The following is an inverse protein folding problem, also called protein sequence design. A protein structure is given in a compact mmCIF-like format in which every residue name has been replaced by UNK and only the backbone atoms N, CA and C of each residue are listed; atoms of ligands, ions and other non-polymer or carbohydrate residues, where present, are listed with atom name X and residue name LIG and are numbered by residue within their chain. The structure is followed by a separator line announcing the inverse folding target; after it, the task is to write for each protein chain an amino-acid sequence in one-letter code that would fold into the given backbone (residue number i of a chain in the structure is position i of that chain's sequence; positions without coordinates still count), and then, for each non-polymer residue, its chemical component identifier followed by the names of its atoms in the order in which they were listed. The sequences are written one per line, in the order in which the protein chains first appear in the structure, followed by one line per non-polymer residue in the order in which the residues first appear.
data_IF_166702115288
#
_entry.id   IF_166702115288
#
_cell.length_a   1.000
_cell.length_b   1.000
_cell.length_c   1.000
_cell.angle_alpha   90.00
_cell.angle_beta   90.00
_cell.angle_gamma   90.00
#
_symmetry.space_group_name_H-M   'P 1'
#
loop_
_entity.id
_entity.type
_entity.pdbx_description
1 polymer ?
#
# COMPACT_ATOMS: atom_id res chain seq x y z
N UNK A 1 4.73 25.53 -12.86
CA UNK A 1 4.67 23.95 -12.76
C UNK A 1 4.10 24.01 -11.32
N UNK A 2 3.25 22.75 -11.48
CA UNK A 2 2.96 22.37 -9.58
C UNK A 2 4.28 21.34 -9.97
N UNK A 3 4.71 20.58 -8.34
CA UNK A 3 5.70 19.40 -8.37
C UNK A 3 4.24 18.42 -8.69
N UNK A 4 4.92 16.83 -9.06
CA UNK A 4 4.60 15.84 -9.22
C UNK A 4 3.76 15.32 -7.89
N UNK A 5 1.95 14.81 -7.61
CA UNK A 5 2.04 14.07 -6.42
C UNK A 5 2.40 12.41 -6.43
N UNK A 6 2.48 12.03 -5.06
CA UNK A 6 3.01 10.99 -4.98
C UNK A 6 2.17 9.88 -5.88
N UNK A 7 1.53 9.82 -6.44
CA UNK A 7 0.36 8.98 -7.49
C UNK A 7 1.20 9.15 -8.51
N UNK A 8 0.97 10.32 -9.15
CA UNK A 8 1.56 10.94 -10.55
C UNK A 8 3.33 10.38 -10.81
N UNK A 9 4.15 10.45 -9.81
CA UNK A 9 5.72 10.22 -9.57
C UNK A 9 5.84 7.81 -9.31
N UNK A 10 4.54 7.34 -8.38
CA UNK A 10 4.49 6.28 -8.79
C UNK A 10 3.96 5.60 -10.12
N UNK A 11 3.59 6.03 -10.94
CA UNK A 11 2.86 5.58 -12.42
C UNK A 11 4.28 5.52 -13.57
N UNK A 12 5.58 6.89 -13.12
CA UNK A 12 6.43 7.09 -14.02
C UNK A 12 7.46 5.75 -13.51
N UNK A 13 7.57 5.39 -12.24
CA UNK A 13 8.40 4.60 -11.61
C UNK A 13 8.07 3.12 -11.93
N UNK A 14 6.39 3.07 -12.72
CA UNK A 14 6.02 1.73 -13.44
C UNK A 14 5.63 1.17 -11.71
N UNK A 15 4.87 1.80 -10.84
CA UNK A 15 4.09 1.34 -9.76
C UNK A 15 2.78 1.26 -10.35
N UNK A 16 1.98 0.83 -10.03
CA UNK A 16 0.60 0.04 -10.36
C UNK A 16 -0.33 -0.07 -9.68
N UNK A 17 -1.07 0.57 -9.28
CA UNK A 17 -2.40 0.58 -8.55
C UNK A 17 -3.16 -0.39 -8.95
N UNK A 18 -3.85 -1.56 -7.80
CA UNK A 18 -4.43 -2.41 -8.46
C UNK A 18 -5.85 -2.02 -7.33
N UNK A 19 -7.26 -2.80 -7.61
CA UNK A 19 -8.48 -2.76 -7.04
C UNK A 19 -8.04 -2.92 -6.00
N UNK A 20 -8.91 -2.59 -4.38
CA UNK A 20 -8.34 -2.74 -3.17
C UNK A 20 -8.89 -4.50 -3.23
N UNK A 21 -8.30 -5.04 -2.16
CA UNK A 21 -8.82 -6.25 -1.88
C UNK A 21 -8.31 -6.84 -0.20
N UNK A 22 -9.32 -7.21 0.45
CA UNK A 22 -8.98 -7.53 2.02
C UNK A 22 -9.09 -7.02 2.74
N UNK A 23 -9.50 -7.15 4.02
CA UNK A 23 -9.75 -6.19 5.00
C UNK A 23 -8.78 -5.28 5.54
N UNK A 24 -8.92 -4.03 6.43
CA UNK A 24 -7.91 -3.68 7.19
C UNK A 24 -7.84 -4.51 8.75
N UNK A 25 -6.75 -4.76 8.74
CA UNK A 25 -6.49 -5.78 10.51
C UNK A 25 -5.42 -4.70 10.97
N UNK A 26 -6.29 -4.52 12.27
CA UNK A 26 -5.51 -3.40 13.28
C UNK A 26 -5.21 -4.29 14.50
N UNK A 27 -4.09 -4.97 15.00
CA UNK A 27 -3.37 -5.77 15.77
C UNK A 27 -1.96 -4.97 16.71
N UNK A 28 -2.65 -5.51 17.97
CA UNK A 28 -1.54 -4.37 18.80
C UNK A 28 -0.54 -2.92 18.51
N UNK A 29 -1.76 -2.27 17.74
CA UNK A 29 -1.17 -0.46 17.20
C UNK A 29 -0.56 -1.06 15.72
N UNK A 30 -0.45 -1.86 15.54
CA UNK A 30 0.08 -1.95 13.76
C UNK A 30 -0.83 -2.26 12.82
N UNK A 31 -1.16 -1.62 11.77
CA UNK A 31 -1.95 -1.64 10.79
C UNK A 31 -1.95 -2.69 9.86
N UNK A 32 -2.32 -3.23 9.20
CA UNK A 32 -2.61 -4.02 7.55
C UNK A 32 -3.39 -2.98 6.73
N UNK A 33 -2.11 -2.47 5.65
CA UNK A 33 -2.58 -1.33 4.71
C UNK A 33 -2.72 -1.89 3.57
N UNK A 34 -2.24 -2.77 3.03
CA UNK A 34 -2.06 -3.19 1.46
C UNK A 34 -0.79 -4.47 1.55
N UNK A 35 -0.97 -4.99 0.09
CA UNK A 35 -0.16 -5.53 -0.40
C UNK A 35 0.97 -5.25 -1.34
N UNK A 36 2.20 -5.04 -1.52
CA UNK A 36 3.09 -4.56 -2.57
C UNK A 36 3.67 -5.90 -3.15
N UNK A 37 3.42 -6.08 -4.53
CA UNK A 37 3.84 -7.07 -5.41
C UNK A 37 5.55 -6.69 -6.18
N UNK A 38 6.36 -7.27 -6.44
CA UNK A 38 7.71 -6.81 -7.36
C UNK A 38 7.54 -8.22 -8.50
N UNK A 39 7.64 -7.14 -9.39
CA UNK A 39 7.31 -8.30 -10.80
C UNK A 39 8.71 -7.13 -11.90
N UNK A 40 9.34 -6.75 -11.20
CA UNK A 40 10.77 -5.97 -11.95
C UNK A 40 11.18 -7.20 -12.70
N UNK A 41 11.44 -8.38 -12.55
CA UNK A 41 12.17 -9.81 -13.11
C UNK A 41 11.09 -10.22 -13.90
N UNK A 42 10.07 -9.43 -13.95
CA UNK A 42 8.86 -9.99 -15.32
C UNK A 42 8.29 -9.12 -16.47
N UNK A 43 8.03 -8.02 -15.94
CA UNK A 43 7.84 -6.90 -16.58
C UNK A 43 8.02 -5.32 -15.98
N UNK A 44 9.17 -5.27 -15.34
CA UNK A 44 9.60 -3.92 -14.97
C UNK A 44 8.79 -3.41 -13.96
N UNK A 45 7.67 -3.57 -13.27
CA UNK A 45 6.68 -3.23 -12.54
C UNK A 45 6.51 -3.67 -11.14
N UNK A 46 6.05 -2.88 -10.22
CA UNK A 46 5.69 -2.75 -9.16
C UNK A 46 4.05 -2.59 -8.64
N UNK A 47 3.07 -4.02 -8.32
CA UNK A 47 1.83 -3.07 -8.20
C UNK A 47 2.16 -2.99 -6.79
N UNK A 48 0.31 -2.69 -6.31
CA UNK A 48 0.39 -1.83 -5.24
C UNK A 48 -1.45 -2.42 -5.00
N UNK A 49 -1.62 -3.43 -3.90
CA UNK A 49 -3.08 -4.13 -4.03
C UNK A 49 -3.11 -3.17 -2.58
N UNK A 50 -4.25 -1.99 -2.21
CA UNK A 50 -4.83 -1.31 -1.23
C UNK A 50 -5.56 -2.14 -0.43
N UNK A 51 -6.18 -2.08 1.23
CA UNK A 51 -6.76 -2.91 1.82
C UNK A 51 -8.33 -2.04 1.44
N UNK A 52 -9.11 -2.76 1.77
CA UNK A 52 -10.57 -2.04 1.52
C UNK A 52 -10.56 -0.65 3.21
N UNK A 53 -11.36 0.59 2.52
CA UNK A 53 -11.04 1.31 3.83
C UNK A 53 -9.97 1.75 3.84
N UNK A 54 -8.87 1.96 3.07
CA UNK A 54 -7.05 2.15 3.77
C UNK A 54 -7.70 4.10 3.33
N UNK A 55 -7.50 4.93 4.20
CA UNK A 55 -7.81 6.02 4.15
C UNK A 55 -6.36 6.88 3.24
N UNK A 56 -6.73 7.99 2.79
CA UNK A 56 -5.22 8.69 2.10
C UNK A 56 -4.25 8.41 2.49
N UNK A 57 -3.63 8.74 3.91
CA UNK A 57 -2.26 8.79 4.44
C UNK A 57 -1.70 7.00 4.23
N UNK A 58 -2.82 6.67 4.58
CA UNK A 58 -2.63 4.52 4.55
C UNK A 58 -2.37 4.30 3.07
N UNK A 59 -2.57 4.75 1.76
CA UNK A 59 -2.29 4.99 0.50
C UNK A 59 -0.81 5.32 -0.07
N UNK A 60 -0.85 6.64 0.34
CA UNK A 60 0.53 7.24 0.45
C UNK A 60 1.78 6.75 0.96
N UNK A 61 1.31 6.30 2.40
CA UNK A 61 2.30 4.85 2.95
C UNK A 61 3.01 3.88 2.08
N UNK A 62 1.53 3.30 1.66
CA UNK A 62 1.94 1.87 1.00
C UNK A 62 2.18 2.26 -0.75
N UNK A 63 1.71 3.63 -1.10
CA UNK A 63 2.91 3.90 -2.40
C UNK A 63 4.57 4.36 -2.22
N UNK A 64 4.44 5.04 -1.25
CA UNK A 64 6.30 5.26 -0.91
C UNK A 64 6.94 3.86 -0.77
N UNK A 65 6.25 2.49 -0.09
CA UNK A 65 6.99 1.61 -0.29
C UNK A 65 7.00 0.97 -1.21
N UNK A 66 6.11 0.74 -2.41
CA UNK A 66 5.70 0.85 -4.06
C UNK A 66 7.38 1.45 -4.73
N UNK A 67 7.07 2.53 -4.41
CA UNK A 67 8.05 3.50 -5.06
C UNK A 67 9.52 3.10 -4.82
N UNK A 68 9.66 2.98 -3.24
CA UNK A 68 11.21 2.32 -2.90
C UNK A 68 11.64 1.37 -3.63
N UNK A 69 11.17 0.40 -3.59
CA UNK A 69 10.72 -1.27 -3.92
C UNK A 69 11.26 -0.92 -5.68
N UNK A 70 10.41 -0.19 -6.38
CA UNK A 70 10.76 0.42 -7.65
C UNK A 70 11.80 0.86 -8.70
N UNK A 71 12.34 1.40 -6.78
CA UNK A 71 14.17 2.30 -7.38
C UNK A 71 15.11 1.36 -6.84
N UNK A 72 14.89 0.61 -5.63
CA UNK A 72 16.06 0.19 -5.03
C UNK A 72 15.81 -1.58 -5.39
N UNK A 73 15.03 -1.67 -5.40
CA UNK A 73 14.55 -3.51 -5.69
C UNK A 73 13.97 -3.99 -4.36
N UNK A 74 13.70 -5.12 -4.35
CA UNK A 74 13.32 -5.63 -3.02
C UNK A 74 14.60 -5.62 -2.49
N UNK A 75 14.44 -5.36 -1.05
CA UNK A 75 15.82 -5.44 -0.01
C UNK A 75 15.46 -6.66 1.03
N UNK A 76 16.54 -7.11 1.32
CA UNK A 76 16.56 -8.77 1.85
C UNK A 76 15.73 -8.52 2.75
N UNK A 77 14.52 -8.76 2.59
CA UNK A 77 13.89 -9.38 4.41
C UNK A 77 12.94 -10.51 4.53
N UNK A 78 12.70 -11.21 5.95
CA UNK A 78 12.14 -12.59 5.52
C UNK A 78 10.62 -12.50 5.52
N UNK A 79 10.09 -10.86 4.95
CA UNK A 79 8.87 -11.04 4.92
C UNK A 79 8.45 -11.23 3.49
N UNK A 80 9.14 -10.77 2.24
CA UNK A 80 8.66 -11.39 1.32
C UNK A 80 8.35 -13.28 0.60
N UNK A 81 7.85 -13.03 0.26
CA UNK A 81 7.24 -14.10 -0.01
C UNK A 81 6.78 -14.33 -2.10
N UNK A 82 7.51 -15.39 -2.35
CA UNK A 82 7.40 -15.94 -4.25
C UNK A 82 5.82 -16.53 -4.23
N UNK A 83 5.63 -16.03 -5.03
CA UNK A 83 4.33 -16.51 -5.58
C UNK A 83 4.78 -17.01 -7.19
N UNK A 84 4.27 -18.01 -8.10
CA UNK A 84 4.84 -18.14 -9.20
C UNK A 84 3.59 -17.21 -10.16
N UNK A 85 2.59 -17.01 -9.53
CA UNK A 85 1.91 -16.48 -10.88
C UNK A 85 1.91 -14.40 -10.24
N UNK A 86 2.10 -14.14 -9.33
CA UNK A 86 2.55 -12.68 -8.95
C UNK A 86 3.42 -12.34 -8.70
N UNK A 87 4.77 -12.63 -8.65
CA UNK A 87 5.69 -12.38 -8.20
C UNK A 87 6.45 -12.25 -7.13
N UNK A 88 7.30 -11.68 -6.13
CA UNK A 88 7.71 -11.59 -4.96
C UNK A 88 6.52 -10.54 -4.35
N UNK A 89 6.17 -11.22 -3.24
CA UNK A 89 4.68 -10.49 -2.33
C UNK A 89 5.20 -10.22 -1.06
N UNK A 90 4.90 -8.63 -1.16
CA UNK A 90 5.10 -8.41 1.26
C UNK A 90 4.05 -7.91 1.54
N UNK A 91 3.28 -8.21 2.50
CA UNK A 91 1.87 -7.71 3.20
C UNK A 91 2.76 -6.25 3.74
N UNK A 92 2.24 -4.62 3.34
CA UNK A 92 2.83 -3.82 4.56
C UNK A 92 1.76 -3.21 5.80
N UNK A 93 2.55 -3.36 6.80
CA UNK A 93 2.42 -3.05 7.55
C UNK A 93 2.77 -2.22 8.39
N UNK A 94 1.36 -0.99 9.00
CA UNK A 94 2.40 0.19 9.76
C UNK A 94 1.82 0.67 10.86
N UNK A 95 2.76 1.52 11.66
CA UNK A 95 2.14 1.78 13.00
C UNK A 95 0.40 2.45 12.57
N UNK A 96 -0.66 2.40 13.33
CA UNK A 96 -1.33 2.89 13.85
C UNK A 96 -1.10 4.80 14.11
N UNK A 97 -1.49 5.79 13.77
CA UNK A 97 -1.23 7.57 13.49
C UNK A 97 -2.60 7.59 14.03
N UNK A 98 -2.00 8.71 14.67
CA UNK A 98 -3.72 9.85 14.59
C UNK A 98 -4.35 9.74 13.64
N UNK A 99 -3.67 10.34 12.51
CA UNK A 99 -4.79 10.35 11.50
C UNK A 99 -5.42 9.45 10.79
N UNK A 100 -5.09 8.18 11.25
CA UNK A 100 -5.62 6.85 10.72
C UNK A 100 -6.60 6.34 11.84
N UNK A 101 -7.03 7.14 13.17
CA UNK A 101 -7.77 7.17 13.86
C UNK A 101 -8.99 7.92 13.60
N UNK A 102 -8.32 9.19 13.26
CA UNK A 102 -9.55 9.79 13.37
C UNK A 102 -10.29 9.91 11.70
N UNK A 103 -9.41 8.92 10.39
CA UNK A 103 -10.25 8.53 9.35
C UNK A 103 -11.15 7.73 10.18
N UNK A 104 -11.03 6.55 10.27
CA UNK A 104 -11.63 5.47 11.16
C UNK A 104 -12.89 6.03 11.87
N UNK A 105 -12.49 6.93 12.41
CA UNK A 105 -13.96 7.62 13.15
C UNK A 105 -15.03 7.97 12.24
N UNK A 106 -14.35 9.05 11.50
CA UNK A 106 -15.42 9.80 10.22
C UNK A 106 -16.35 8.28 9.21
N UNK A 107 -15.96 7.51 9.37
CA UNK A 107 -16.36 6.69 8.25
C UNK A 107 -17.43 5.76 8.84
N UNK A 108 -17.02 5.65 10.57
CA UNK A 108 -18.23 4.79 11.43
C UNK A 108 -19.50 5.88 11.95
N UNK A 109 -19.16 7.07 12.17
CA UNK A 109 -20.05 8.42 11.78
C UNK A 109 -20.53 8.31 11.44
N UNK A 110 -20.73 7.68 9.87
CA UNK A 110 -21.70 8.22 8.36
C UNK A 110 -21.97 6.79 8.09
N UNK A 111 -22.13 5.80 8.40
CA UNK A 111 -23.01 4.19 8.73
C UNK A 111 -23.99 4.59 9.63
N UNK A 112 -23.55 5.48 10.60
CA UNK A 112 -24.90 5.22 12.01
C UNK A 112 -25.77 6.68 11.49
N UNK A 113 -25.35 7.62 10.33
CA UNK A 113 -26.09 8.48 10.56
C UNK A 113 -26.90 9.10 9.10
N UNK A 114 -26.90 7.54 8.44
CA UNK A 114 -27.05 7.31 6.57
C UNK A 114 -28.22 6.05 7.11
#
# INVERSE_FOLDING_TARGET
MSAPTTPELAEVLGVIVRDPHGDITVENGWMRIGTVIDRTDRDGTVHVVPRFGVGGNGLERLLAVATSVAVMGRGVSPAWRYHPELGWVVCVVVRVSEADEEAGAAEQHKELTG
#
